data_IF_086669747614
#
_entry.id   IF_086669747614
#
_cell.length_a   1.000
_cell.length_b   1.000
_cell.length_c   1.000
_cell.angle_alpha   90.00
_cell.angle_beta   90.00
_cell.angle_gamma   90.00
#
_symmetry.space_group_name_H-M   'P 1'
#
loop_
_entity.id
_entity.type
_entity.pdbx_description
1 polymer ?
#
# COMPACT_ATOMS: atom_id res chain seq x y z
N UNK A 1 -51.24 -44.88 14.44
CA UNK A 1 -52.45 -44.56 14.46
C UNK A 1 -52.86 -43.55 13.91
N UNK A 2 -53.10 -43.15 12.59
CA UNK A 2 -53.77 -41.56 11.93
C UNK A 2 -53.01 -40.35 12.20
N UNK A 3 -52.54 -39.54 11.55
CA UNK A 3 -53.17 -39.32 10.22
C UNK A 3 -52.17 -38.35 8.94
N UNK A 4 -52.15 -38.65 8.02
CA UNK A 4 -51.72 -37.51 7.12
C UNK A 4 -52.22 -36.37 6.51
N UNK A 5 -51.66 -35.85 5.99
CA UNK A 5 -52.17 -34.59 5.64
C UNK A 5 -50.86 -34.07 4.97
N UNK A 6 -50.82 -34.02 3.01
CA UNK A 6 -50.23 -33.43 2.31
C UNK A 6 -50.87 -32.40 1.94
N UNK A 7 -50.38 -31.12 1.28
CA UNK A 7 -50.51 -29.87 0.43
C UNK A 7 -50.14 -29.40 0.20
N UNK A 8 -50.94 -29.14 -1.44
CA UNK A 8 -49.85 -29.14 -2.66
C UNK A 8 -49.37 -27.90 -3.10
N UNK A 9 -48.68 -28.08 -4.38
CA UNK A 9 -48.02 -27.12 -5.22
C UNK A 9 -48.89 -26.19 -5.31
N UNK A 10 -48.34 -25.13 -6.14
CA UNK A 10 -49.37 -24.28 -7.56
C UNK A 10 -47.88 -22.66 -7.24
N UNK A 11 -47.28 -22.46 -8.17
CA UNK A 11 -46.76 -21.83 -9.00
C UNK A 11 -47.68 -20.59 -9.49
N UNK A 12 -47.89 -19.20 -9.53
CA UNK A 12 -48.35 -18.34 -9.93
C UNK A 12 -47.41 -17.61 -10.69
N UNK A 13 -47.41 -18.03 -12.24
CA UNK A 13 -46.72 -16.83 -13.19
C UNK A 13 -48.00 -16.29 -13.15
N UNK A 14 -47.44 -14.73 -13.57
CA UNK A 14 -48.52 -13.75 -13.88
C UNK A 14 -47.80 -12.55 -14.66
N UNK A 15 -48.05 -12.91 -15.77
CA UNK A 15 -47.60 -11.98 -17.06
C UNK A 15 -48.87 -10.62 -16.85
N UNK A 16 -48.43 -9.84 -17.27
CA UNK A 16 -49.46 -7.99 -17.56
C UNK A 16 -48.66 -7.64 -18.77
N UNK A 17 -49.10 -7.91 -19.76
CA UNK A 17 -48.74 -6.65 -20.89
C UNK A 17 -49.81 -5.36 -20.87
N UNK A 18 -48.73 -4.20 -20.90
CA UNK A 18 -48.80 -3.29 -21.44
C UNK A 18 -47.52 -2.47 -21.83
N UNK A 19 -47.60 -1.55 -22.94
CA UNK A 19 -48.34 -1.19 -23.79
C UNK A 19 -47.07 -0.06 -24.19
N UNK A 20 -46.88 -0.24 -25.68
CA UNK A 20 -45.95 0.61 -26.57
C UNK A 20 -46.82 1.90 -26.87
N UNK A 21 -46.44 3.18 -26.77
CA UNK A 21 -46.16 3.96 -28.05
C UNK A 21 -46.62 5.45 -27.23
N UNK A 22 -45.21 6.33 -27.39
CA UNK A 22 -45.49 7.88 -27.71
C UNK A 22 -44.21 8.43 -25.97
N UNK A 23 -43.20 8.32 -26.13
CA UNK A 23 -42.50 9.99 -25.98
C UNK A 23 -41.13 9.62 -26.81
N UNK A 24 -40.86 9.75 -28.19
CA UNK A 24 -39.55 10.55 -28.80
C UNK A 24 -39.56 12.00 -29.02
N UNK A 25 -38.62 12.71 -28.57
CA UNK A 25 -38.15 14.15 -29.01
C UNK A 25 -37.48 14.29 -27.58
N UNK A 26 -36.66 14.54 -26.90
CA UNK A 26 -35.56 15.20 -26.65
C UNK A 26 -34.16 15.05 -26.09
N UNK A 27 -33.12 15.07 -27.33
CA UNK A 27 -31.13 15.53 -26.18
C UNK A 27 -31.28 13.94 -26.11
N UNK A 28 -31.07 13.69 -27.42
CA UNK A 28 -29.72 12.90 -27.80
C UNK A 28 -28.69 14.13 -27.72
N UNK A 29 -27.61 14.00 -27.06
CA UNK A 29 -26.10 14.70 -27.69
C UNK A 29 -25.14 14.79 -26.12
N UNK A 30 -24.30 13.49 -26.27
CA UNK A 30 -22.87 13.76 -26.01
C UNK A 30 -22.12 12.77 -25.90
N UNK A 31 -22.04 12.25 -27.29
CA UNK A 31 -20.30 11.67 -28.12
C UNK A 31 -19.96 10.58 -26.63
N UNK A 32 -20.21 9.44 -27.79
CA UNK A 32 -19.08 8.48 -27.35
C UNK A 32 -17.61 9.22 -28.55
N UNK A 33 -16.62 9.27 -27.88
CA UNK A 33 -15.39 9.27 -28.51
C UNK A 33 -14.45 9.01 -28.07
N UNK A 34 -14.18 7.52 -28.43
CA UNK A 34 -13.04 7.16 -28.50
C UNK A 34 -11.56 7.76 -28.37
N UNK A 35 -11.21 7.36 -27.59
CA UNK A 35 -9.04 8.35 -27.53
C UNK A 35 -8.54 7.17 -27.25
N UNK A 36 -8.01 6.24 -28.56
CA UNK A 36 -6.60 5.93 -28.92
C UNK A 36 -5.84 7.13 -28.25
N UNK A 37 -4.25 6.63 -27.98
CA UNK A 37 -3.99 7.13 -26.72
C UNK A 37 -3.32 8.47 -26.89
N UNK A 38 -3.42 9.81 -26.50
CA UNK A 38 -3.00 10.90 -26.48
C UNK A 38 -1.57 11.04 -26.44
N UNK A 39 -0.98 11.13 -27.01
CA UNK A 39 0.83 11.66 -26.32
C UNK A 39 0.49 12.96 -26.26
N UNK A 40 1.02 13.42 -25.22
CA UNK A 40 0.87 15.06 -24.65
C UNK A 40 2.19 14.13 -23.14
N UNK A 41 3.13 14.25 -23.23
CA UNK A 41 4.55 15.34 -23.70
C UNK A 41 4.96 15.95 -22.98
N UNK A 42 6.27 15.31 -22.25
CA UNK A 42 7.55 16.04 -21.55
C UNK A 42 7.48 15.88 -20.50
N UNK A 43 7.60 14.70 -19.46
CA UNK A 43 8.75 14.99 -18.34
C UNK A 43 8.31 15.12 -17.04
N UNK A 44 7.41 14.49 -16.56
CA UNK A 44 7.76 13.77 -15.14
C UNK A 44 9.08 13.98 -14.97
N UNK A 45 10.05 14.52 -14.06
CA UNK A 45 11.43 14.48 -13.81
C UNK A 45 11.16 13.40 -12.59
N UNK A 46 11.37 12.40 -13.08
CA UNK A 46 11.94 11.43 -11.78
C UNK A 46 12.66 11.35 -11.15
N UNK A 47 12.02 11.23 -9.56
CA UNK A 47 12.95 11.67 -8.61
C UNK A 47 13.93 10.62 -8.76
N UNK A 48 15.45 10.76 -8.72
CA UNK A 48 15.94 9.37 -8.51
C UNK A 48 16.01 8.34 -8.06
N UNK A 49 15.37 8.63 -6.90
CA UNK A 49 14.90 7.95 -5.74
C UNK A 49 13.55 6.74 -6.22
N UNK A 50 13.82 5.49 -6.27
CA UNK A 50 13.62 4.33 -6.32
C UNK A 50 12.84 3.41 -4.85
N UNK A 51 11.46 3.20 -4.86
CA UNK A 51 11.83 2.44 -3.35
C UNK A 51 10.68 1.08 -3.48
N UNK A 52 10.55 0.49 -2.48
CA UNK A 52 9.72 -0.70 -2.47
C UNK A 52 8.03 0.40 -2.53
N UNK A 53 7.31 0.02 -3.47
CA UNK A 53 5.94 0.65 -3.08
C UNK A 53 4.78 -0.26 -3.69
N UNK A 54 4.31 -0.38 -2.30
CA UNK A 54 3.12 -1.62 -1.85
C UNK A 54 2.62 -1.04 -0.72
N UNK A 55 1.22 -2.14 -0.62
CA UNK A 55 0.33 -2.29 0.53
C UNK A 55 0.06 -3.88 0.68
N UNK A 56 0.29 -4.27 2.02
CA UNK A 56 -0.06 -5.74 2.22
C UNK A 56 -1.74 -6.07 2.33
N UNK A 57 -2.60 -5.22 2.24
CA UNK A 57 -3.74 -5.07 2.49
C UNK A 57 -4.37 -4.72 0.96
N UNK A 58 -3.69 -4.78 -0.28
CA UNK A 58 -4.04 -4.98 -1.64
C UNK A 58 -3.99 -5.99 -2.15
N UNK A 59 -5.00 -6.42 -2.60
CA UNK A 59 -5.14 -7.43 -3.52
C UNK A 59 -4.06 -7.84 -4.65
N UNK A 60 -3.58 -8.75 -4.48
CA UNK A 60 -2.46 -9.11 -5.27
C UNK A 60 -0.62 -8.87 -4.60
N UNK A 61 -0.97 -8.08 -3.45
CA UNK A 61 0.34 -7.30 -2.76
C UNK A 61 0.47 -8.08 -1.26
N UNK A 62 -0.39 -8.93 -1.18
CA UNK A 62 0.33 -9.55 0.39
C UNK A 62 1.48 -9.75 0.38
N UNK A 63 2.45 -10.19 -0.57
CA UNK A 63 3.98 -10.26 -0.50
C UNK A 63 4.40 -9.32 0.02
N UNK A 64 3.60 -7.67 -0.02
CA UNK A 64 4.36 -6.63 0.85
C UNK A 64 4.32 -6.97 2.45
N UNK A 65 3.82 -7.66 2.60
CA UNK A 65 4.16 -8.02 4.46
C UNK A 65 5.67 -9.32 4.55
N UNK A 66 6.24 -9.28 3.39
CA UNK A 66 7.22 -10.00 3.77
C UNK A 66 8.55 -9.07 3.86
N UNK A 67 9.60 -9.86 4.31
CA UNK A 67 11.28 -9.17 4.39
C UNK A 67 12.27 -9.59 3.27
N UNK A 68 11.63 -10.37 2.65
CA UNK A 68 12.57 -11.01 1.36
C UNK A 68 13.04 -10.00 0.35
N UNK A 69 14.14 -10.19 0.02
CA UNK A 69 14.43 -8.91 -0.46
C UNK A 69 14.14 -9.54 -2.02
N UNK A 70 14.23 -11.13 -2.29
CA UNK A 70 13.67 -11.33 -3.75
C UNK A 70 12.46 -11.15 -4.12
N UNK A 71 11.58 -11.46 -2.75
CA UNK A 71 10.30 -11.54 -3.01
C UNK A 71 10.05 -9.87 -3.51
N UNK A 72 10.44 -8.86 -2.86
CA UNK A 72 10.41 -7.47 -2.69
C UNK A 72 10.46 -6.84 -3.82
N UNK A 73 11.15 -7.23 -4.96
CA UNK A 73 11.98 -6.89 -6.31
C UNK A 73 11.24 -5.97 -7.25
N UNK A 74 9.89 -6.90 -6.95
CA UNK A 74 8.52 -6.98 -8.02
C UNK A 74 8.04 -5.02 -7.97
N UNK A 75 8.51 -5.03 -6.23
CA UNK A 75 7.53 -3.74 -6.05
C UNK A 75 8.94 -2.14 -5.93
N UNK A 76 9.77 -2.73 -6.64
CA UNK A 76 10.30 -1.54 -6.77
C UNK A 76 10.33 -0.67 -8.10
N UNK A 77 9.83 0.67 -7.62
CA UNK A 77 9.32 1.65 -8.73
C UNK A 77 9.90 2.90 -8.19
N UNK A 78 10.45 3.74 -9.18
CA UNK A 78 10.38 5.06 -9.15
C UNK A 78 9.77 5.92 -8.18
N UNK A 79 10.04 6.75 -7.44
CA UNK A 79 9.11 7.70 -6.59
C UNK A 79 8.55 9.03 -7.95
N UNK A 80 7.47 8.59 -7.89
CA UNK A 80 6.45 10.11 -8.65
C UNK A 80 6.92 11.50 -8.46
N UNK A 81 6.89 12.15 -9.38
CA UNK A 81 6.87 13.59 -8.79
C UNK A 81 5.73 13.83 -8.13
N UNK A 82 5.59 14.87 -7.47
CA UNK A 82 4.09 15.61 -6.49
C UNK A 82 3.27 16.05 -7.88
N UNK A 83 2.10 15.51 -7.73
CA UNK A 83 1.22 17.04 -9.35
C UNK A 83 1.02 18.34 -8.43
N UNK A 84 1.16 18.81 -9.31
CA UNK A 84 1.26 20.67 -9.59
C UNK A 84 -0.26 20.89 -8.68
N UNK A 85 -0.30 21.96 -7.88
CA UNK A 85 -1.07 22.21 -6.93
C UNK A 85 -0.77 21.58 -5.33
N UNK A 86 0.04 20.68 -5.64
CA UNK A 86 -0.10 19.91 -3.87
C UNK A 86 0.72 20.91 -2.79
N UNK A 87 0.27 20.73 -1.33
CA UNK A 87 1.00 21.41 -0.56
C UNK A 87 2.39 21.28 -0.51
N UNK A 88 3.05 20.50 -1.27
CA UNK A 88 4.23 20.01 -1.49
C UNK A 88 5.01 20.21 -2.80
N UNK A 89 4.33 20.97 -3.79
CA UNK A 89 4.65 21.14 -4.91
C UNK A 89 6.64 21.40 -5.18
N UNK A 90 6.41 22.46 -3.89
CA UNK A 90 8.26 22.75 -4.09
C UNK A 90 9.08 21.88 -3.90
N UNK A 91 8.48 20.85 -3.12
CA UNK A 91 9.41 19.84 -3.12
C UNK A 91 10.11 19.58 -4.38
N UNK A 92 10.99 18.99 -4.85
CA UNK A 92 11.83 18.53 -5.61
C UNK A 92 12.24 16.99 -6.02
N UNK A 93 10.77 16.36 -5.75
CA UNK A 93 10.68 14.52 -6.07
C UNK A 93 10.59 14.27 -4.32
N UNK A 94 11.05 12.89 -4.33
CA UNK A 94 11.24 12.56 -3.70
C UNK A 94 12.48 12.46 -2.74
N UNK A 95 12.38 12.61 -1.41
CA UNK A 95 14.09 12.43 -0.79
C UNK A 95 13.98 11.08 0.35
N UNK A 96 13.45 10.21 0.50
CA UNK A 96 13.64 9.02 1.31
C UNK A 96 12.76 8.06 0.88
N UNK A 97 13.09 6.98 1.10
CA UNK A 97 12.02 5.93 1.54
C UNK A 97 11.05 5.73 2.87
N UNK A 98 10.23 4.93 2.28
CA UNK A 98 9.31 4.70 3.88
C UNK A 98 8.68 3.67 4.13
N UNK A 99 8.65 2.65 4.85
CA UNK A 99 8.09 1.82 5.93
C UNK A 99 6.79 2.26 6.79
N UNK A 100 5.44 1.55 6.51
CA UNK A 100 4.47 2.20 7.61
C UNK A 100 4.38 0.94 8.20
N UNK A 101 4.06 0.32 9.42
CA UNK A 101 3.43 -0.78 10.35
C UNK A 101 2.07 0.08 10.64
N UNK A 102 0.93 -0.29 10.17
CA UNK A 102 -0.45 0.03 10.81
C UNK A 102 -0.63 -1.39 11.28
N UNK A 103 -1.06 -0.53 12.49
CA UNK A 103 -2.07 -1.84 13.69
C UNK A 103 -3.16 -1.21 13.96
N UNK A 104 -4.28 -1.92 12.85
CA UNK A 104 -5.60 -1.48 13.05
C UNK A 104 -6.32 -2.83 14.05
N UNK A 105 -6.96 -1.89 15.24
CA UNK A 105 -7.99 -2.94 16.27
C UNK A 105 -8.88 -3.96 15.56
N UNK A 106 -8.38 -5.27 15.66
CA UNK A 106 -9.41 -6.02 15.35
C UNK A 106 -8.83 -6.70 13.87
N UNK A 107 -8.00 -6.10 13.40
CA UNK A 107 -7.21 -6.28 11.68
C UNK A 107 -6.23 -6.93 12.04
N UNK A 108 -5.40 -7.80 10.86
CA UNK A 108 -4.09 -7.93 10.28
C UNK A 108 -3.30 -6.95 10.42
N UNK A 109 -2.36 -6.76 11.33
CA UNK A 109 -1.15 -5.79 10.77
C UNK A 109 -0.80 -5.28 9.58
N UNK A 110 -0.90 -4.47 8.83
CA UNK A 110 -0.57 -3.63 7.22
C UNK A 110 0.58 -3.21 7.17
N UNK A 111 1.38 -3.81 6.49
CA UNK A 111 2.47 -3.34 5.80
C UNK A 111 2.79 -2.44 4.44
N UNK A 112 2.38 -1.02 4.78
CA UNK A 112 2.65 -0.30 3.45
C UNK A 112 3.94 0.37 2.96
N UNK A 113 4.21 0.20 2.17
CA UNK A 113 6.27 0.98 1.50
C UNK A 113 5.86 1.85 0.50
N UNK A 114 6.22 2.87 0.76
CA UNK A 114 6.16 4.09 -0.18
C UNK A 114 7.07 5.15 -0.05
N UNK A 115 7.32 6.03 -1.53
CA UNK A 115 8.16 7.10 -0.85
C UNK A 115 7.82 8.37 0.05
N UNK A 116 9.02 8.92 0.51
CA UNK A 116 9.03 10.33 1.55
C UNK A 116 9.30 10.97 0.57
N UNK A 117 8.46 12.59 0.79
CA UNK A 117 8.60 13.45 0.09
C UNK A 117 9.03 14.73 1.16
N UNK A 118 9.12 13.87 2.59
CA UNK A 118 9.65 15.16 4.00
C UNK A 118 9.93 14.15 4.82
N UNK A 119 11.01 14.92 5.49
CA UNK A 119 11.73 14.93 6.82
C UNK A 119 12.85 14.51 6.49
N UNK A 120 13.86 15.15 6.75
CA UNK A 120 15.71 15.38 6.57
C UNK A 120 16.13 14.43 7.27
N UNK A 121 15.65 13.39 8.85
CA UNK A 121 15.99 12.31 9.41
C UNK A 121 15.55 11.19 9.52
N UNK A 122 16.32 10.69 9.35
CA UNK A 122 16.16 8.75 10.01
C UNK A 122 14.72 8.21 10.78
N UNK A 123 13.89 7.67 10.56
CA UNK A 123 13.34 7.50 11.67
C UNK A 123 12.86 5.83 11.93
N UNK A 124 13.23 5.20 12.81
CA UNK A 124 13.19 3.58 13.23
C UNK A 124 12.09 3.73 14.77
N UNK A 125 10.96 3.33 13.94
CA UNK A 125 9.57 3.01 14.89
C UNK A 125 9.33 3.82 15.58
N UNK A 126 9.11 5.13 15.12
CA UNK A 126 8.14 6.41 15.61
C UNK A 126 6.44 6.13 15.57
N UNK A 127 6.36 6.52 16.88
CA UNK A 127 4.87 5.33 17.03
C UNK A 127 3.98 6.41 16.69
N UNK A 128 2.80 6.82 16.13
CA UNK A 128 1.41 7.64 15.86
C UNK A 128 0.34 7.09 16.31
N UNK A 129 0.07 7.60 17.34
CA UNK A 129 -1.49 7.08 17.65
C UNK A 129 -2.51 7.77 16.41
N UNK A 130 -3.88 7.07 15.96
CA UNK A 130 -4.97 7.76 15.25
C UNK A 130 -6.20 7.17 15.53
N UNK A 131 -7.14 7.31 15.41
CA UNK A 131 -8.37 7.53 15.72
C UNK A 131 -8.97 6.08 15.62
N UNK A 132 -9.64 5.16 16.11
CA UNK A 132 -10.34 4.41 16.12
C UNK A 132 -9.16 3.24 16.35
N UNK A 133 -8.80 2.73 17.63
CA UNK A 133 -7.10 2.03 17.94
C UNK A 133 -5.81 1.82 16.62
N UNK A 134 -6.22 2.89 15.74
CA UNK A 134 -5.23 3.00 15.01
C UNK A 134 -4.09 2.93 15.43
N UNK A 135 -3.06 2.29 15.59
CA UNK A 135 -1.38 2.65 15.59
C UNK A 135 -0.38 2.41 14.78
N UNK A 136 0.57 3.54 14.06
CA UNK A 136 1.20 3.53 12.75
C UNK A 136 2.81 3.26 13.43
N UNK A 137 3.34 2.64 13.02
CA UNK A 137 4.97 2.94 12.95
C UNK A 137 5.73 3.45 11.73
N UNK A 138 6.15 4.38 12.10
CA UNK A 138 7.00 5.09 10.94
C UNK A 138 8.08 4.82 11.10
N UNK A 139 9.08 4.12 10.01
CA UNK A 139 10.38 4.42 9.55
C UNK A 139 10.60 4.38 8.12
N UNK A 140 11.73 5.42 8.43
CA UNK A 140 12.18 6.50 7.18
C UNK A 140 13.73 6.24 7.41
N UNK A 141 13.98 5.80 5.71
CA UNK A 141 15.32 5.54 5.86
C UNK A 141 16.22 6.43 4.19
N UNK A 142 17.39 6.93 3.70
CA UNK A 142 17.76 7.19 2.98
C UNK A 142 18.73 6.13 1.47
N UNK A 143 18.06 5.90 0.64
CA UNK A 143 18.93 5.18 -0.05
C UNK A 143 20.62 5.46 -0.13
N UNK A 144 21.28 4.41 0.35
CA UNK A 144 22.82 4.86 0.05
C UNK A 144 23.72 5.03 -1.54
N UNK A 145 22.37 3.99 -2.57
CA UNK A 145 22.90 3.60 -3.65
C UNK A 145 21.62 3.82 -4.66
N UNK A 146 21.66 4.36 -5.44
CA UNK A 146 20.37 4.35 -6.61
C UNK A 146 20.30 3.17 -7.24
N UNK A 147 19.06 2.89 -6.96
CA UNK A 147 18.46 1.70 -7.63
C UNK A 147 18.09 0.53 -6.37
N UNK A 148 18.98 0.71 -4.91
CA UNK A 148 18.62 0.00 -4.00
C UNK A 148 17.99 0.54 -2.58
N UNK A 149 16.53 0.40 -2.88
CA UNK A 149 15.77 1.03 -2.13
C UNK A 149 15.95 0.37 -0.42
N UNK A 150 16.33 1.50 0.32
CA UNK A 150 16.72 1.28 2.08
C UNK A 150 15.48 0.38 3.12
N UNK A 151 13.64 0.28 2.04
CA UNK A 151 12.74 -0.13 2.93
C UNK A 151 12.39 -1.53 2.67
N UNK A 152 13.01 -2.48 2.97
CA UNK A 152 12.37 -3.98 2.72
C UNK A 152 12.56 -4.50 4.30
N UNK A 153 13.07 -3.89 5.51
CA UNK A 153 12.50 -4.52 6.75
C UNK A 153 13.06 -3.52 7.37
N UNK A 154 12.36 -3.63 8.46
CA UNK A 154 13.19 -2.81 10.00
C UNK A 154 14.61 -3.15 10.38
N UNK A 155 15.56 -1.89 10.62
CA UNK A 155 16.63 -2.22 10.97
C UNK A 155 16.79 -2.22 12.40
N UNK A 156 16.13 -3.83 12.86
CA UNK A 156 17.17 -4.16 13.83
C UNK A 156 17.88 -4.97 13.78
N UNK A 157 19.28 -3.65 13.91
CA UNK A 157 20.93 -4.13 13.61
C UNK A 157 20.91 -4.68 15.36
N UNK A 158 20.77 -6.04 15.74
CA UNK A 158 20.95 -6.15 17.28
C UNK A 158 22.61 -6.37 17.11
N UNK A 159 23.23 -5.75 17.47
CA UNK A 159 24.55 -5.45 17.75
C UNK A 159 24.67 -6.25 19.55
N UNK A 160 23.85 -8.02 19.05
CA UNK A 160 24.78 -8.49 20.45
C UNK A 160 25.99 -9.50 19.88
N UNK A 161 26.67 -9.40 18.95
CA UNK A 161 28.18 -9.88 18.79
C UNK A 161 29.29 -9.13 20.09
N UNK A 162 28.82 -7.98 20.62
CA UNK A 162 29.97 -7.28 21.27
C UNK A 162 29.82 -7.85 22.89
N UNK A 163 28.60 -8.46 23.24
CA UNK A 163 28.78 -8.88 25.11
C UNK A 163 29.09 -9.98 24.95
N UNK A 164 29.20 -11.09 23.52
CA UNK A 164 29.72 -12.33 23.77
C UNK A 164 31.38 -12.26 24.32
N UNK A 165 31.83 -11.04 23.78
CA UNK A 165 33.67 -10.87 23.39
C UNK A 165 34.13 -10.35 25.19
N UNK A 166 33.04 -9.43 25.54
CA UNK A 166 33.57 -9.51 27.48
C UNK A 166 33.71 -9.87 28.09
N UNK A 167 32.52 -11.19 27.58
CA UNK A 167 32.41 -12.30 28.73
C UNK A 167 33.41 -13.44 28.63
N UNK A 168 33.83 -13.59 27.76
CA UNK A 168 34.87 -14.48 27.29
C UNK A 168 36.55 -14.14 27.95
N UNK A 169 36.73 -12.85 27.79
CA UNK A 169 37.62 -12.57 28.34
C UNK A 169 37.64 -11.63 29.80
N UNK A 170 36.18 -11.63 30.35
CA UNK A 170 36.89 -12.03 31.70
C UNK A 170 37.03 -13.28 32.39
N UNK A 171 36.10 -14.22 31.92
CA UNK A 171 36.48 -15.81 32.29
C UNK A 171 37.91 -16.52 32.01
N UNK A 172 38.58 -15.52 30.82
CA UNK A 172 40.13 -15.96 30.55
C UNK A 172 41.17 -15.18 31.79
N UNK A 173 40.72 -14.08 32.13
CA UNK A 173 41.36 -13.52 33.32
C UNK A 173 41.26 -13.88 34.63
N UNK A 174 40.38 -14.86 34.91
CA UNK A 174 40.04 -15.78 36.37
C UNK A 174 40.88 -17.48 36.05
N UNK A 175 41.84 -17.81 35.33
CA UNK A 175 42.24 -18.64 35.24
C UNK A 175 44.18 -18.38 34.89
#
# INVERSE_FOLDING_TARGET
MNRLLFVFVAAFVVSTTLGKDEIKDALTKKDQKEQQPTKIGTGAVASSISCYQCNSASVGEEECGLHDLDVLKKFIKPCPALPEGSTLEQVNGAKSCRKIEQNVAGDPVRIIRECAYTGDEEVDGKKRTGNKGIINYFYVCFNEKTGEPCNPATQTVFTLGALLAVVVAQLCQRF
#
